data_IF_320214880596
#
_entry.id   IF_320214880596
#
_cell.length_a   1.000
_cell.length_b   1.000
_cell.length_c   1.000
_cell.angle_alpha   90.00
_cell.angle_beta   90.00
_cell.angle_gamma   90.00
#
_symmetry.space_group_name_H-M   'P 1'
#
loop_
_entity.id
_entity.type
_entity.pdbx_description
1 polymer ?
#
# COMPACT_ATOMS: atom_id res chain seq x y z
N UNK A 1 -28.96 -24.70 -1.82
CA UNK A 1 -28.90 -23.03 -1.86
C UNK A 1 -29.23 -22.96 -3.62
N UNK A 2 -30.34 -22.42 -3.98
CA UNK A 2 -30.26 -21.94 -5.82
C UNK A 2 -28.98 -20.71 -5.62
N UNK A 3 -28.52 -20.71 -6.42
CA UNK A 3 -27.37 -19.85 -5.93
C UNK A 3 -27.89 -18.53 -7.62
N UNK A 4 -28.13 -17.89 -7.07
CA UNK A 4 -29.42 -16.82 -7.97
C UNK A 4 -28.25 -15.80 -7.63
N UNK A 5 -27.51 -15.27 -8.41
CA UNK A 5 -26.96 -14.00 -8.61
C UNK A 5 -27.47 -12.89 -8.46
N UNK A 6 -27.47 -11.78 -7.46
CA UNK A 6 -28.02 -10.81 -6.60
C UNK A 6 -27.79 -9.82 -8.06
N UNK A 7 -29.20 -9.04 -8.65
CA UNK A 7 -29.41 -7.98 -9.39
C UNK A 7 -28.34 -6.92 -9.20
N UNK A 8 -28.32 -6.36 -8.03
CA UNK A 8 -27.52 -5.18 -7.49
C UNK A 8 -26.66 -5.53 -6.12
N UNK A 9 -24.98 -6.24 -6.33
CA UNK A 9 -24.46 -6.63 -5.50
C UNK A 9 -23.90 -5.37 -4.89
N UNK A 10 -24.18 -5.19 -3.54
CA UNK A 10 -23.89 -4.36 -2.12
C UNK A 10 -22.73 -4.38 -1.59
N UNK A 11 -22.38 -5.49 -1.52
CA UNK A 11 -21.45 -6.20 -0.62
C UNK A 11 -20.10 -6.41 -1.79
N UNK A 12 -18.68 -6.23 -1.21
CA UNK A 12 -17.53 -6.29 -1.43
C UNK A 12 -17.23 -7.52 -2.61
N UNK A 13 -17.53 -8.17 -1.44
CA UNK A 13 -17.56 -9.81 -2.32
C UNK A 13 -18.27 -10.15 -3.14
N UNK A 14 -19.68 -9.81 -3.09
CA UNK A 14 -20.69 -10.02 -4.27
C UNK A 14 -20.42 -9.15 -5.58
N UNK A 15 -19.47 -8.07 -5.90
CA UNK A 15 -19.28 -6.86 -6.16
C UNK A 15 -17.86 -8.20 -7.20
N UNK A 16 -17.01 -8.60 -6.77
CA UNK A 16 -15.76 -9.37 -7.09
C UNK A 16 -16.31 -10.76 -7.79
N UNK A 17 -17.18 -11.38 -7.01
CA UNK A 17 -18.06 -12.64 -7.60
C UNK A 17 -18.93 -12.26 -8.87
N UNK A 18 -18.88 -11.05 -9.47
CA UNK A 18 -20.19 -10.80 -10.51
C UNK A 18 -19.06 -9.99 -11.52
N UNK A 19 -18.02 -9.34 -11.01
CA UNK A 19 -17.55 -8.26 -11.84
C UNK A 19 -15.70 -9.26 -11.57
N UNK A 20 -15.23 -10.13 -12.40
CA UNK A 20 -14.34 -11.06 -12.40
C UNK A 20 -13.20 -9.64 -12.01
N UNK A 21 -11.77 -9.95 -11.79
CA UNK A 21 -10.77 -9.33 -11.73
C UNK A 21 -10.82 -8.94 -13.57
N UNK A 22 -10.54 -9.83 -14.38
CA UNK A 22 -9.93 -9.77 -15.41
C UNK A 22 -11.16 -9.02 -16.40
N UNK A 23 -12.43 -8.22 -16.01
CA UNK A 23 -12.97 -7.76 -16.81
C UNK A 23 -12.54 -6.00 -16.62
N UNK A 24 -12.34 -6.09 -14.95
CA UNK A 24 -11.66 -4.68 -14.56
C UNK A 24 -10.23 -4.69 -15.24
N UNK A 25 -9.81 -5.37 -15.45
CA UNK A 25 -8.37 -5.44 -15.92
C UNK A 25 -8.06 -5.49 -17.68
N UNK A 26 -9.66 -5.75 -18.44
CA UNK A 26 -9.61 -5.76 -19.48
C UNK A 26 -10.08 -4.62 -20.42
N UNK A 27 -11.09 -3.83 -19.45
CA UNK A 27 -11.91 -2.69 -20.33
C UNK A 27 -11.61 -1.42 -19.56
N UNK A 28 -10.67 -1.72 -18.08
CA UNK A 28 -10.56 -0.68 -17.84
C UNK A 28 -9.18 -0.13 -17.85
N UNK A 29 -8.80 1.24 -18.18
CA UNK A 29 -7.15 1.17 -18.40
C UNK A 29 -6.81 1.79 -16.94
N UNK A 30 -7.51 2.13 -16.36
CA UNK A 30 -6.54 2.50 -15.42
C UNK A 30 -6.48 1.44 -13.86
N UNK A 31 -6.71 0.56 -14.34
CA UNK A 31 -6.58 -0.50 -13.47
C UNK A 31 -5.05 -1.26 -14.41
N UNK A 32 -5.14 -0.94 -15.90
CA UNK A 32 -3.84 -1.11 -15.98
C UNK A 32 -2.32 -0.44 -16.04
N UNK A 33 -2.69 0.57 -15.90
CA UNK A 33 -1.65 2.00 -15.86
C UNK A 33 -1.56 2.03 -14.21
N UNK A 34 -2.40 1.80 -13.04
CA UNK A 34 -2.03 1.44 -11.44
C UNK A 34 -1.33 0.38 -11.02
N UNK A 35 -1.21 -0.88 -11.87
CA UNK A 35 -0.37 -1.70 -11.31
C UNK A 35 1.29 -1.58 -12.30
N UNK A 36 0.91 -0.80 -13.27
CA UNK A 36 2.56 -0.32 -14.24
C UNK A 36 2.30 0.69 -13.13
N UNK A 37 2.37 1.08 -12.84
CA UNK A 37 2.50 2.64 -11.88
C UNK A 37 3.10 2.42 -10.52
N UNK A 38 2.63 0.97 -9.94
CA UNK A 38 2.90 0.88 -8.35
C UNK A 38 4.32 -0.08 -8.84
N UNK A 39 4.58 -1.28 -10.00
CA UNK A 39 5.90 -1.79 -10.27
C UNK A 39 6.88 -0.99 -10.31
N UNK A 40 6.55 -0.25 -11.38
CA UNK A 40 7.66 1.05 -11.50
C UNK A 40 8.05 1.77 -10.66
N UNK A 41 7.55 2.20 -9.68
CA UNK A 41 7.62 2.71 -8.75
C UNK A 41 8.33 1.70 -7.37
N UNK A 42 8.57 0.24 -7.42
CA UNK A 42 8.66 -0.40 -6.77
C UNK A 42 10.45 -0.10 -6.46
N UNK A 43 11.33 -0.55 -7.58
CA UNK A 43 12.85 -0.24 -7.60
C UNK A 43 13.71 1.12 -6.87
N UNK A 44 12.44 2.52 -7.09
CA UNK A 44 12.62 3.59 -6.56
C UNK A 44 12.40 3.88 -4.84
N UNK A 45 11.16 2.70 -4.62
CA UNK A 45 11.13 2.32 -3.43
C UNK A 45 12.17 1.55 -2.54
N UNK A 46 12.50 0.73 -2.88
CA UNK A 46 13.82 -0.21 -2.33
C UNK A 46 15.16 0.48 -1.83
N UNK A 47 15.54 1.62 -2.88
CA UNK A 47 16.37 2.11 -3.21
C UNK A 47 16.61 2.71 -1.96
N UNK A 48 15.22 3.79 -1.83
CA UNK A 48 14.72 4.57 -0.94
C UNK A 48 15.45 3.96 0.25
N UNK A 49 14.36 2.48 0.56
CA UNK A 49 14.37 1.84 2.14
C UNK A 49 15.53 1.65 2.53
N UNK A 50 16.59 1.34 1.47
CA UNK A 50 17.94 0.87 1.87
C UNK A 50 18.39 1.99 2.28
N UNK A 51 18.50 3.50 1.89
CA UNK A 51 19.23 4.55 2.34
C UNK A 51 18.46 5.21 3.39
N UNK A 52 17.48 4.96 3.68
CA UNK A 52 16.69 5.01 5.13
C UNK A 52 17.16 4.15 5.80
N UNK A 53 16.70 3.35 6.21
CA UNK A 53 17.32 2.02 6.49
C UNK A 53 19.39 2.05 6.96
N UNK A 54 19.79 2.54 6.47
CA UNK A 54 21.18 3.03 6.74
C UNK A 54 22.17 3.28 8.18
N UNK A 55 23.00 2.15 8.19
CA UNK A 55 22.77 2.50 9.87
C UNK A 55 23.17 3.75 10.55
N UNK A 56 24.01 4.66 9.50
CA UNK A 56 23.91 6.38 9.91
C UNK A 56 22.83 7.10 10.35
N UNK A 57 21.82 6.70 9.78
CA UNK A 57 20.46 7.55 9.45
C UNK A 57 20.00 6.87 10.85
N UNK A 58 19.76 5.18 11.17
CA UNK A 58 18.86 5.00 12.09
C UNK A 58 20.10 5.58 13.47
N UNK A 59 20.71 5.45 13.80
CA UNK A 59 21.81 5.78 14.81
C UNK A 59 21.05 7.75 14.97
N UNK A 60 21.11 8.70 14.02
CA UNK A 60 20.60 9.51 14.21
C UNK A 60 19.30 10.06 14.49
N UNK A 61 18.54 8.77 14.12
CA UNK A 61 16.65 8.91 14.45
C UNK A 61 17.08 8.47 16.19
N UNK A 62 17.58 7.42 16.80
CA UNK A 62 17.64 6.94 17.82
C UNK A 62 18.19 8.14 18.47
N UNK A 63 19.44 8.44 18.18
CA UNK A 63 19.86 10.21 18.92
C UNK A 63 18.80 11.35 19.05
N UNK A 64 18.12 11.68 18.37
CA UNK A 64 17.07 12.34 17.82
C UNK A 64 15.71 11.59 19.43
N UNK A 65 15.47 10.64 18.96
CA UNK A 65 14.36 9.98 19.49
C UNK A 65 14.72 10.16 22.00
N UNK A 66 16.41 10.08 21.51
CA UNK A 66 16.57 9.60 23.28
C UNK A 66 16.75 11.52 23.71
N UNK A 67 16.41 12.41 22.57
CA UNK A 67 16.65 14.21 23.00
C UNK A 67 15.07 14.52 23.34
N UNK A 68 14.62 13.77 22.66
CA UNK A 68 12.76 14.25 22.93
C UNK A 68 12.53 13.02 23.62
N UNK A 69 12.67 12.13 24.20
CA UNK A 69 12.44 11.61 25.44
C UNK A 69 12.90 12.20 26.56
N UNK A 70 14.45 12.48 26.85
CA UNK A 70 14.93 13.32 27.62
C UNK A 70 14.12 14.37 28.11
N UNK A 71 13.61 15.67 26.51
CA UNK A 71 12.98 16.75 26.91
C UNK A 71 11.61 16.38 27.70
N UNK A 72 11.03 15.56 27.45
CA UNK A 72 9.84 14.78 27.80
C UNK A 72 9.79 14.56 29.03
N UNK A 73 11.25 14.22 29.68
CA UNK A 73 11.03 14.09 31.00
C UNK A 73 11.74 14.99 32.13
N UNK A 74 12.15 15.97 31.38
CA UNK A 74 12.40 17.05 32.18
C UNK A 74 10.82 18.14 32.39
N UNK A 75 9.88 18.03 31.77
CA UNK A 75 8.50 18.63 31.94
C UNK A 75 8.14 18.29 32.29
#
# INVERSE_FOLDING_TARGET
MSGRMMKYPYTLTAKIAMFPWKHHMGKSWIYKYYVIGVVATLPVYAWLNDKINSPGNIKKYEDQMAKEAALLHEH
#
